data_IF_140620236874
#
_entry.id   IF_140620236874
#
_cell.length_a   1.000
_cell.length_b   1.000
_cell.length_c   1.000
_cell.angle_alpha   90.00
_cell.angle_beta   90.00
_cell.angle_gamma   90.00
#
_symmetry.space_group_name_H-M   'P 1'
#
loop_
_entity.id
_entity.type
_entity.pdbx_description
1 polymer ?
#
# COMPACT_ATOMS: atom_id res chain seq x y z
N UNK A 1 -7.59 -1.26 1.54
CA UNK A 1 -7.37 -2.62 0.90
C UNK A 1 -5.55 -3.08 1.56
N UNK A 2 -5.00 -4.05 2.94
CA UNK A 2 -4.07 -3.94 2.93
C UNK A 2 -3.14 -4.65 2.35
N UNK A 3 -1.73 -4.97 1.81
CA UNK A 3 -0.83 -6.09 1.15
C UNK A 3 -0.89 -7.47 1.64
N UNK A 4 -1.70 -7.33 2.92
CA UNK A 4 -1.75 -9.27 3.43
C UNK A 4 -3.08 -9.73 3.12
N UNK A 5 -4.04 -9.13 2.63
CA UNK A 5 -5.38 -10.10 2.81
C UNK A 5 -5.20 -10.64 0.86
N UNK A 6 -4.76 -11.32 0.44
CA UNK A 6 -5.48 -12.01 -0.85
C UNK A 6 -6.16 -11.61 -1.81
N UNK A 7 -6.49 -10.19 -1.86
CA UNK A 7 -8.25 -9.71 -2.22
C UNK A 7 -7.65 -9.45 -3.49
N UNK A 8 -8.30 -10.24 -4.37
CA UNK A 8 -8.26 -9.39 -5.82
C UNK A 8 -8.70 -8.36 -6.14
N UNK A 9 -7.37 -7.92 -7.19
CA UNK A 9 -7.54 -6.29 -7.64
C UNK A 9 -9.14 -6.03 -8.62
N UNK A 10 -9.54 -4.90 -8.05
CA UNK A 10 -10.90 -4.64 -8.63
C UNK A 10 -10.50 -4.10 -9.51
N UNK A 11 -11.10 -3.95 -11.11
CA UNK A 11 -11.08 -3.57 -12.19
C UNK A 11 -12.19 -2.49 -11.94
N UNK A 12 -12.43 -1.56 -12.00
CA UNK A 12 -13.71 -0.09 -12.26
C UNK A 12 -13.13 0.50 -13.87
N UNK A 13 -14.26 0.54 -14.15
CA UNK A 13 -14.14 1.70 -15.44
C UNK A 13 -14.57 2.85 -14.70
N UNK A 14 -13.63 4.27 -15.20
CA UNK A 14 -13.69 5.76 -14.69
C UNK A 14 -13.87 6.22 -16.15
N UNK A 15 -14.84 7.05 -16.41
CA UNK A 15 -14.77 8.21 -17.61
C UNK A 15 -13.93 7.17 -18.53
N UNK A 16 -15.07 6.43 -18.97
CA UNK A 16 -14.09 4.75 -20.05
C UNK A 16 -12.87 4.22 -20.16
N UNK A 17 -12.06 4.92 -18.79
CA UNK A 17 -10.79 4.19 -18.68
C UNK A 17 -10.96 3.17 -17.62
N UNK A 18 -10.16 1.86 -17.93
CA UNK A 18 -10.04 0.85 -16.99
C UNK A 18 -9.13 1.10 -16.20
N UNK A 19 -9.28 1.75 -14.89
CA UNK A 19 -8.32 1.82 -13.89
C UNK A 19 -8.20 0.58 -12.92
N UNK A 20 -7.21 -0.01 -12.43
CA UNK A 20 -6.84 -0.61 -10.90
C UNK A 20 -7.64 -0.29 -9.61
N UNK A 21 -8.23 -0.29 -8.67
CA UNK A 21 -8.34 0.04 -7.22
C UNK A 21 -6.95 -0.68 -6.36
N UNK A 22 -6.84 0.16 -6.16
CA UNK A 22 -5.75 -0.48 -5.23
C UNK A 22 -5.85 -0.52 -3.60
N UNK A 23 -6.23 1.08 -3.17
CA UNK A 23 -7.02 1.32 -1.96
C UNK A 23 -8.59 2.06 -1.71
N UNK A 24 -9.31 1.29 -1.65
CA UNK A 24 -10.74 1.60 -1.15
C UNK A 24 -11.12 2.12 0.30
N UNK A 25 -11.63 3.16 0.54
CA UNK A 25 -12.25 3.83 1.79
C UNK A 25 -10.86 4.73 2.91
N UNK A 26 -9.98 4.83 2.29
CA UNK A 26 -9.28 5.65 2.58
C UNK A 26 -9.26 6.95 3.10
N UNK A 27 -8.27 7.51 4.28
CA UNK A 27 -7.96 9.10 4.62
C UNK A 27 -7.69 9.54 3.43
N UNK A 28 -7.71 10.99 4.01
CA UNK A 28 -6.87 11.57 3.00
C UNK A 28 -5.59 11.36 2.87
N UNK A 29 -4.42 11.80 4.09
CA UNK A 29 -3.30 11.65 4.39
C UNK A 29 -2.37 10.69 3.80
N UNK A 30 -3.19 9.74 4.28
CA UNK A 30 -2.96 8.39 3.44
C UNK A 30 -3.34 7.85 1.73
N UNK A 31 -4.18 8.59 1.34
CA UNK A 31 -4.07 8.47 -0.33
C UNK A 31 -2.93 9.81 -0.87
N UNK A 32 -2.59 11.10 -0.68
CA UNK A 32 -1.51 11.64 -0.47
C UNK A 32 -0.39 11.03 -0.26
N UNK A 33 -0.03 10.34 0.72
CA UNK A 33 1.40 9.26 1.05
C UNK A 33 1.18 8.75 -0.38
N UNK A 34 0.21 7.72 -0.65
CA UNK A 34 0.08 6.56 -1.71
C UNK A 34 0.19 7.53 -3.17
N UNK A 35 0.09 8.36 -3.41
CA UNK A 35 0.03 8.97 -4.86
C UNK A 35 1.24 9.59 -4.87
N UNK A 36 2.05 10.43 -3.99
CA UNK A 36 3.10 10.43 -3.73
C UNK A 36 4.24 9.74 -4.29
N UNK A 37 4.14 8.71 -3.44
CA UNK A 37 4.74 7.63 -3.54
C UNK A 37 4.77 6.92 -5.32
N UNK A 38 3.39 6.24 -5.61
CA UNK A 38 3.55 6.08 -7.27
C UNK A 38 4.15 6.57 -8.31
N UNK A 39 3.44 8.12 -7.93
CA UNK A 39 4.09 9.07 -9.12
C UNK A 39 5.51 9.51 -9.09
N UNK A 40 6.15 9.09 -7.48
CA UNK A 40 7.58 9.02 -7.53
C UNK A 40 8.40 7.75 -8.16
N UNK A 41 7.79 6.78 -8.52
CA UNK A 41 8.01 5.47 -8.99
C UNK A 41 7.27 5.45 -10.51
N UNK A 42 6.99 6.71 -11.04
CA UNK A 42 6.46 6.62 -12.52
C UNK A 42 4.92 6.04 -12.83
N UNK A 43 4.23 5.44 -11.51
CA UNK A 43 2.94 4.95 -11.99
C UNK A 43 1.75 5.77 -11.69
N UNK A 44 0.81 5.90 -12.80
CA UNK A 44 0.08 6.97 -13.03
C UNK A 44 -1.54 6.78 -12.07
N UNK A 45 -1.12 7.62 -11.51
CA UNK A 45 -2.29 7.42 -10.28
C UNK A 45 -3.54 8.19 -10.29
N UNK A 46 -4.53 8.31 -9.75
CA UNK A 46 -5.80 9.05 -9.64
C UNK A 46 -6.26 8.92 -8.34
N UNK A 47 -7.01 9.80 -7.95
CA UNK A 47 -7.39 9.62 -6.49
C UNK A 47 -8.90 10.29 -7.08
N UNK A 48 -9.91 9.61 -6.52
CA UNK A 48 -11.28 9.71 -6.60
C UNK A 48 -11.85 9.58 -5.52
N UNK A 49 -13.12 10.60 -4.62
CA UNK A 49 -13.40 10.72 -3.78
C UNK A 49 -14.91 9.94 -3.93
N UNK A 50 -14.81 8.67 -2.59
CA UNK A 50 -15.89 8.00 -2.43
C UNK A 50 -17.14 8.72 -1.60
N UNK A 51 -17.89 7.79 -1.93
CA UNK A 51 -19.25 8.89 -1.53
C UNK A 51 -19.87 8.85 0.43
N UNK A 52 -19.65 9.52 1.22
CA UNK A 52 -19.95 9.82 2.69
C UNK A 52 -20.87 8.85 3.26
N UNK A 53 -20.86 8.09 3.82
CA UNK A 53 -21.82 7.75 4.95
C UNK A 53 -22.80 8.79 5.84
N UNK A 54 -23.95 8.83 5.83
CA UNK A 54 -24.77 10.16 6.30
C UNK A 54 -24.97 10.27 7.22
N UNK A 55 -24.35 9.25 8.12
CA UNK A 55 -24.39 9.52 9.65
C UNK A 55 -23.36 10.01 10.25
N UNK A 56 -21.82 10.29 9.38
CA UNK A 56 -20.56 11.17 9.84
C UNK A 56 -20.09 11.28 8.97
N UNK A 57 -19.57 12.70 8.82
CA UNK A 57 -19.08 13.20 7.51
C UNK A 57 -17.76 12.42 7.17
N UNK A 58 -17.35 11.23 7.01
CA UNK A 58 -15.73 11.00 7.02
C UNK A 58 -15.77 10.79 5.39
N UNK A 59 -15.28 11.45 4.96
CA UNK A 59 -14.78 11.73 3.61
C UNK A 59 -13.99 10.85 3.11
N UNK A 60 -14.20 9.57 2.55
CA UNK A 60 -13.22 8.67 2.10
C UNK A 60 -12.58 8.41 0.84
N UNK A 61 -11.65 8.10 0.32
CA UNK A 61 -11.22 8.47 -0.95
C UNK A 61 -10.84 6.70 -1.24
N UNK A 62 -10.63 6.97 -2.92
CA UNK A 62 -9.96 5.43 -3.44
C UNK A 62 -8.87 5.93 -4.52
N UNK A 63 -7.99 5.06 -4.03
CA UNK A 63 -6.89 5.17 -5.26
C UNK A 63 -6.91 4.50 -6.39
N UNK A 64 -6.94 4.79 -7.41
CA UNK A 64 -6.77 4.35 -8.39
C UNK A 64 -5.32 4.18 -9.49
N UNK A 65 -5.07 3.16 -10.34
CA UNK A 65 -3.75 3.24 -11.50
C UNK A 65 -4.27 2.82 -12.51
N UNK A 66 -3.93 3.65 -13.29
CA UNK A 66 -4.49 3.15 -14.57
C UNK A 66 -3.69 1.95 -15.10
N UNK A 67 -2.68 1.82 -15.12
CA UNK A 67 -1.59 0.68 -15.57
C UNK A 67 -2.45 -1.23 -14.89
N UNK A 68 -3.13 -1.62 -15.66
CA UNK A 68 -3.89 -2.96 -15.90
C UNK A 68 -2.40 -3.75 -15.33
N UNK A 69 -1.56 -3.87 -15.29
CA UNK A 69 -0.33 -4.25 -15.09
C UNK A 69 0.11 -4.51 -13.27
N UNK A 70 -0.01 -3.30 -13.29
CA UNK A 70 0.08 -3.09 -11.84
C UNK A 70 -0.33 -3.92 -10.61
N UNK A 71 0.32 -4.70 -9.97
CA UNK A 71 -0.44 -5.17 -8.46
C UNK A 71 0.43 -4.52 -7.30
N UNK A 72 0.29 -3.81 -6.29
CA UNK A 72 0.88 -3.04 -5.46
C UNK A 72 1.87 -4.33 -4.47
N UNK A 73 0.73 -5.19 -4.15
CA UNK A 73 1.68 -6.41 -3.78
C UNK A 73 2.77 -7.30 -4.17
N UNK A 74 3.16 -7.09 -6.16
CA UNK A 74 4.14 -7.41 -6.32
C UNK A 74 5.26 -6.23 -6.35
N UNK A 75 4.45 -5.02 -6.61
CA UNK A 75 5.45 -4.15 -6.90
C UNK A 75 6.25 -3.80 -4.93
N UNK A 76 5.78 -4.05 -3.99
CA UNK A 76 6.77 -4.09 -2.76
C UNK A 76 7.06 -4.99 -2.27
N UNK A 77 6.69 -6.71 -2.63
CA UNK A 77 7.83 -7.68 -2.39
C UNK A 77 9.03 -8.47 -3.30
N UNK A 78 8.52 -7.72 -4.76
CA UNK A 78 9.84 -7.74 -5.69
C UNK A 78 10.91 -6.56 -6.07
N UNK A 79 10.29 -5.24 -4.45
CA UNK A 79 11.30 -4.57 -4.82
C UNK A 79 11.38 -3.54 -5.88
N UNK A 80 10.08 -3.17 -6.21
CA UNK A 80 9.86 -2.45 -7.72
C UNK A 80 9.78 -1.37 -7.43
N UNK A 81 9.33 -0.49 -5.91
CA UNK A 81 8.93 0.86 -5.67
C UNK A 81 10.27 1.08 -4.97
N UNK A 82 10.76 2.70 -4.47
CA UNK A 82 12.00 3.43 -4.02
C UNK A 82 10.86 4.39 -3.71
N UNK A 83 11.48 4.83 -2.31
CA UNK A 83 11.32 6.03 -1.49
C UNK A 83 11.80 7.25 -2.12
N UNK A 84 11.34 8.07 -1.84
CA UNK A 84 12.06 9.49 -1.68
C UNK A 84 13.27 9.66 -1.34
N UNK A 85 14.39 8.93 -0.18
CA UNK A 85 15.24 8.86 0.01
C UNK A 85 16.28 7.39 -0.34
N UNK A 86 15.70 6.83 -1.83
CA UNK A 86 15.74 6.03 -2.44
C UNK A 86 16.39 4.27 -1.36
N UNK A 87 15.72 4.41 -0.20
CA UNK A 87 15.34 3.05 -0.11
C UNK A 87 14.33 2.19 -0.61
N UNK A 88 14.27 0.87 -0.94
CA UNK A 88 13.19 0.43 -0.87
C UNK A 88 12.31 0.17 -0.32
N UNK A 89 10.94 0.46 -0.91
CA UNK A 89 9.97 0.53 0.18
C UNK A 89 9.57 -0.87 -0.10
N UNK A 90 9.36 -1.42 1.68
CA UNK A 90 8.71 -2.49 2.43
C UNK A 90 7.59 -2.65 2.76
N UNK A 91 6.64 -3.81 3.19
CA UNK A 91 5.40 -3.39 3.11
C UNK A 91 5.11 -2.63 4.51
N UNK A 92 6.16 -2.48 5.92
CA UNK A 92 5.62 -1.92 6.43
C UNK A 92 6.15 -0.46 6.12
N UNK A 93 6.73 -0.33 5.10
CA UNK A 93 7.12 1.09 4.94
C UNK A 93 5.48 1.40 4.08
N UNK A 94 4.93 0.61 3.81
CA UNK A 94 3.66 0.75 2.09
C UNK A 94 2.74 0.69 3.55
N UNK A 95 2.56 0.07 4.67
CA UNK A 95 1.25 -0.01 5.71
C UNK A 95 1.85 1.22 6.66
N UNK A 96 2.95 2.49 6.70
CA UNK A 96 2.92 3.53 7.54
C UNK A 96 3.24 2.96 9.13
N UNK A 97 3.76 1.50 9.20
CA UNK A 97 4.20 1.25 10.52
C UNK A 97 5.48 2.12 11.04
N UNK A 98 5.09 2.48 12.08
CA UNK A 98 6.40 3.49 12.55
C UNK A 98 7.38 3.05 13.15
N UNK A 99 7.19 1.51 13.75
CA UNK A 99 8.11 0.86 14.71
C UNK A 99 9.18 0.05 13.98
N UNK A 100 8.76 -0.60 12.12
CA UNK A 100 9.48 -0.77 11.87
C UNK A 100 11.05 -0.24 11.42
N UNK A 101 12.20 -0.27 11.93
CA UNK A 101 13.52 -0.61 11.81
C UNK A 101 13.51 -0.94 9.94
N UNK A 102 13.99 -0.09 9.39
CA UNK A 102 14.15 -0.23 7.40
C UNK A 102 15.06 -0.79 7.77
N UNK A 103 15.96 -1.50 8.24
CA UNK A 103 17.47 -2.38 8.56
C UNK A 103 17.06 -3.61 8.90
N UNK A 104 15.58 -3.85 9.25
CA UNK A 104 15.42 -5.22 9.21
C UNK A 104 14.56 -5.62 8.08
N UNK A 105 15.12 -6.89 7.96
CA UNK A 105 14.09 -7.47 6.88
C UNK A 105 12.87 -7.87 7.08
N UNK A 106 11.75 -7.30 6.02
CA UNK A 106 10.61 -7.30 6.03
C UNK A 106 9.84 -8.55 6.44
N UNK A 107 10.50 -10.05 6.95
CA UNK A 107 9.75 -11.35 7.38
C UNK A 107 10.63 -10.99 8.43
N UNK A 108 11.01 -10.48 9.10
CA UNK A 108 11.36 -10.30 10.46
C UNK A 108 10.35 -9.58 11.55
N UNK A 109 9.67 -8.35 11.36
CA UNK A 109 9.16 -7.89 11.70
C UNK A 109 7.35 -8.85 12.17
N UNK A 110 7.41 -8.42 13.41
CA UNK A 110 6.36 -9.40 14.36
C UNK A 110 6.44 -10.41 14.28
N UNK A 111 7.77 -11.37 14.09
CA UNK A 111 7.54 -12.42 14.59
C UNK A 111 8.19 -13.02 15.85
N UNK A 112 7.43 -13.68 16.63
CA UNK A 112 7.75 -14.45 17.82
C UNK A 112 8.57 -14.99 17.78
N UNK A 113 9.70 -14.65 19.01
CA UNK A 113 10.82 -15.73 18.84
C UNK A 113 10.39 -16.57 19.43
N UNK A 114 10.64 -17.90 18.12
CA UNK A 114 10.26 -19.57 18.76
C UNK A 114 11.19 -20.23 19.77
N UNK A 115 10.63 -20.34 20.77
CA UNK A 115 11.58 -20.79 22.14
C UNK A 115 12.80 -21.60 22.07
N UNK A 116 12.72 -22.64 20.96
CA UNK A 116 13.65 -23.51 20.14
C UNK A 116 14.68 -22.95 20.01
N UNK A 117 15.29 -21.39 19.76
CA UNK A 117 16.64 -21.27 20.12
C UNK A 117 17.02 -20.52 21.33
N UNK A 118 16.11 -20.58 22.28
CA UNK A 118 16.41 -20.27 23.82
C UNK A 118 17.65 -21.21 24.51
N UNK A 119 17.44 -22.62 23.99
CA UNK A 119 17.89 -23.78 24.90
C UNK A 119 19.65 -23.76 24.20
N UNK A 120 19.95 -23.05 23.42
CA UNK A 120 21.32 -23.01 23.00
C UNK A 120 22.24 -21.95 23.20
N UNK A 121 22.51 -21.49 24.31
CA UNK A 121 23.29 -20.97 25.38
C UNK A 121 23.42 -21.36 26.94
#
# INVERSE_FOLDING_TARGET
MSLRNGKKLAITEIEGIRNIIIEENVTLERADFLKSLLLFNKVPVSVVKSQTTEENPTVSYSVLVSDLSFNPLIAVFEKRLYNKYGKVVTPAFWEQIYDADNDVPYWSVNRPVKDIYKAAI
#
